data_IF_459956839069
#
_entry.id   IF_459956839069
#
_cell.length_a   1.000
_cell.length_b   1.000
_cell.length_c   1.000
_cell.angle_alpha   90.00
_cell.angle_beta   90.00
_cell.angle_gamma   90.00
#
_symmetry.space_group_name_H-M   'P 1'
#
loop_
_entity.id
_entity.type
_entity.pdbx_description
1 polymer ?
#
# COMPACT_ATOMS: atom_id res chain seq x y z
N UNK A 1 20.09 14.68 -29.67
CA UNK A 1 19.84 13.30 -29.60
C UNK A 1 20.26 13.17 -27.75
N UNK A 2 20.40 13.55 -26.76
CA UNK A 2 19.86 14.08 -25.50
C UNK A 2 18.72 13.80 -25.33
N UNK A 3 17.51 13.92 -26.16
CA UNK A 3 16.24 14.25 -25.22
C UNK A 3 15.33 13.15 -25.58
N UNK A 4 15.37 12.07 -26.32
CA UNK A 4 14.50 11.16 -26.46
C UNK A 4 14.97 9.56 -25.77
N UNK A 5 16.17 9.26 -24.98
CA UNK A 5 15.89 8.50 -23.62
C UNK A 5 15.32 9.02 -22.57
N UNK A 6 15.36 10.33 -21.93
CA UNK A 6 14.75 10.85 -20.98
C UNK A 6 13.14 10.62 -21.09
N UNK A 7 12.46 10.28 -22.20
CA UNK A 7 11.06 10.43 -22.17
C UNK A 7 10.33 9.14 -21.21
N UNK A 8 11.10 7.84 -21.71
CA UNK A 8 10.89 6.74 -21.34
C UNK A 8 11.29 6.19 -20.03
N UNK A 9 12.14 7.04 -19.16
CA UNK A 9 11.96 7.08 -17.74
C UNK A 9 11.47 8.05 -17.11
N UNK A 10 11.10 8.69 -18.06
CA UNK A 10 9.94 9.80 -17.03
C UNK A 10 9.19 9.71 -16.62
N UNK A 11 8.04 8.68 -17.36
CA UNK A 11 7.18 7.71 -17.22
C UNK A 11 7.25 6.88 -15.89
N UNK A 12 8.25 6.42 -15.80
CA UNK A 12 8.74 5.52 -14.56
C UNK A 12 8.38 6.34 -13.37
N UNK A 13 9.01 7.35 -13.34
CA UNK A 13 9.08 8.64 -12.49
C UNK A 13 7.88 8.82 -11.85
N UNK A 14 6.93 9.42 -13.02
CA UNK A 14 5.57 10.11 -12.67
C UNK A 14 5.09 8.94 -11.85
N UNK A 15 5.10 7.50 -11.92
CA UNK A 15 4.45 6.42 -10.71
C UNK A 15 4.78 6.67 -9.42
N UNK A 16 5.77 7.28 -9.34
CA UNK A 16 6.04 7.15 -8.11
C UNK A 16 5.94 8.56 -7.19
N UNK A 17 5.19 10.03 -7.66
CA UNK A 17 5.17 10.79 -7.19
C UNK A 17 3.91 11.31 -6.71
N UNK A 18 3.17 10.32 -6.78
CA UNK A 18 1.83 10.33 -5.76
C UNK A 18 2.11 9.59 -4.28
N UNK A 19 3.17 9.99 -3.80
CA UNK A 19 3.21 9.35 -2.30
C UNK A 19 4.10 10.46 -1.76
N UNK A 20 3.47 11.51 -2.23
CA UNK A 20 3.88 13.03 -0.94
C UNK A 20 2.86 12.75 0.15
N UNK A 21 3.35 12.25 1.03
CA UNK A 21 2.80 12.13 2.42
C UNK A 21 2.21 13.62 2.63
N UNK A 22 0.78 12.93 2.66
CA UNK A 22 -0.42 14.52 3.06
C UNK A 22 0.46 15.41 4.36
N UNK A 23 -0.01 16.62 4.11
CA UNK A 23 0.73 17.36 5.76
C UNK A 23 0.33 16.94 6.41
N UNK A 24 1.28 16.91 7.39
CA UNK A 24 1.12 15.81 8.90
C UNK A 24 0.14 17.72 9.40
N UNK A 25 -1.11 17.17 9.42
CA UNK A 25 -1.97 17.37 10.18
C UNK A 25 -2.09 17.72 11.64
N UNK A 26 -1.90 18.44 12.53
CA UNK A 26 -1.09 18.74 14.02
C UNK A 26 -2.30 17.55 14.76
N UNK A 27 -1.46 16.53 14.99
CA UNK A 27 -2.77 15.87 15.97
C UNK A 27 -2.06 15.89 17.41
N UNK A 28 -2.71 16.52 17.66
CA UNK A 28 -2.31 16.74 19.53
C UNK A 28 -3.16 15.44 20.43
N UNK A 29 -2.13 15.51 20.78
CA UNK A 29 -2.04 14.22 21.22
C UNK A 29 -3.27 13.15 21.98
N UNK A 30 -2.93 11.84 21.75
CA UNK A 30 -3.84 11.04 22.64
C UNK A 30 -3.71 9.80 22.46
N UNK A 31 -3.80 9.35 24.55
CA UNK A 31 -3.43 8.00 24.79
C UNK A 31 -3.65 7.05 24.30
N UNK A 32 -2.35 5.75 23.67
CA UNK A 32 -2.30 4.91 22.77
C UNK A 32 -3.73 3.88 23.74
N UNK A 33 -4.46 3.18 22.46
CA UNK A 33 -5.86 2.49 22.45
C UNK A 33 -4.75 1.23 21.66
N UNK A 34 -4.66 0.38 22.16
CA UNK A 34 -4.44 -0.89 21.73
C UNK A 34 -5.59 -1.47 21.08
N UNK A 35 -5.40 -1.57 20.00
CA UNK A 35 -6.15 -2.58 18.74
C UNK A 35 -5.78 -3.85 19.15
N UNK A 36 -7.05 -4.56 19.53
CA UNK A 36 -6.92 -5.91 19.34
C UNK A 36 -7.47 -6.67 18.03
N UNK A 37 -6.56 -6.94 17.69
CA UNK A 37 -6.59 -7.45 15.86
C UNK A 37 -7.63 -8.67 16.11
N UNK A 38 -8.93 -9.03 16.57
CA UNK A 38 -9.44 -10.16 16.68
C UNK A 38 -10.88 -9.32 15.86
N UNK A 39 -10.93 -8.33 15.49
CA UNK A 39 -12.52 -8.14 14.58
C UNK A 39 -12.51 -7.86 12.70
N UNK A 40 -11.66 -8.80 12.48
CA UNK A 40 -12.07 -8.77 10.74
C UNK A 40 -11.60 -10.25 10.52
N UNK A 41 -12.24 -11.42 11.56
CA UNK A 41 -12.78 -12.91 10.81
C UNK A 41 -14.21 -13.08 10.46
N UNK A 42 -14.00 -11.74 8.65
CA UNK A 42 -15.46 -12.38 8.42
C UNK A 42 -15.54 -12.61 7.09
N UNK A 43 -14.86 -12.64 6.31
CA UNK A 43 -14.66 -12.75 4.67
C UNK A 43 -14.33 -14.65 4.66
N UNK A 44 -15.10 -15.30 4.09
CA UNK A 44 -14.85 -16.43 3.61
C UNK A 44 -13.69 -16.46 3.25
N UNK A 45 -12.49 -17.19 3.12
CA UNK A 45 -11.40 -17.25 2.39
C UNK A 45 -12.02 -18.35 1.21
N UNK A 46 -12.14 -17.82 0.24
CA UNK A 46 -11.99 -19.04 -0.59
C UNK A 46 -10.72 -19.63 -0.99
N UNK A 47 -10.36 -20.82 -1.08
CA UNK A 47 -9.00 -21.12 -1.26
C UNK A 47 -8.62 -20.88 -2.46
N UNK A 48 -7.72 -19.85 -2.40
CA UNK A 48 -7.04 -19.35 -3.94
C UNK A 48 -6.10 -20.99 -3.98
N UNK A 49 -6.85 -21.30 -5.47
CA UNK A 49 -5.79 -22.72 -5.44
C UNK A 49 -4.70 -22.04 -5.73
N UNK A 50 -3.65 -22.66 -5.19
CA UNK A 50 -2.02 -22.02 -6.01
C UNK A 50 -2.49 -21.99 -7.56
N UNK A 51 -2.82 -21.63 -8.49
CA UNK A 51 -2.32 -21.26 -9.71
C UNK A 51 -1.31 -20.33 -9.74
N UNK A 52 -0.04 -21.39 -9.91
CA UNK A 52 1.46 -21.11 -10.45
C UNK A 52 0.79 -19.49 -11.55
N UNK A 53 1.37 -18.85 -11.08
CA UNK A 53 1.81 -17.17 -11.81
C UNK A 53 2.29 -18.02 -13.24
N UNK A 54 0.64 -18.39 -13.52
CA UNK A 54 0.70 -19.12 -15.39
C UNK A 54 1.27 -17.69 -15.68
N UNK A 55 2.74 -17.25 -15.76
CA UNK A 55 3.37 -16.46 -16.68
C UNK A 55 2.54 -16.79 -17.95
N UNK A 56 1.94 -15.90 -18.49
CA UNK A 56 1.18 -16.14 -20.21
C UNK A 56 2.42 -16.34 -20.73
N UNK A 57 2.14 -17.71 -21.15
CA UNK A 57 3.45 -18.46 -21.39
C UNK A 57 3.92 -17.61 -22.55
N UNK A 58 4.60 -16.73 -22.82
CA UNK A 58 5.73 -16.31 -24.10
C UNK A 58 6.03 -17.58 -24.35
N UNK A 59 5.15 -18.04 -25.62
CA UNK A 59 5.47 -19.32 -25.69
C UNK A 59 7.37 -19.18 -26.04
N UNK A 60 8.19 -20.10 -25.42
CA UNK A 60 9.10 -20.32 -25.00
C UNK A 60 10.07 -19.43 -26.34
N UNK A 61 10.72 -19.13 -25.98
CA UNK A 61 11.61 -18.50 -27.59
C UNK A 61 12.25 -19.44 -28.46
N UNK A 62 12.54 -20.07 -27.30
CA UNK A 62 13.82 -21.24 -27.82
C UNK A 62 13.14 -23.16 -27.78
N UNK A 63 11.84 -22.76 -28.79
CA UNK A 63 11.60 -24.27 -29.62
C UNK A 63 12.30 -23.50 -30.62
N UNK A 64 13.79 -24.64 -30.83
CA UNK A 64 14.56 -24.93 -31.98
C UNK A 64 13.36 -26.12 -33.31
N UNK A 65 13.39 -25.12 -34.54
CA UNK A 65 13.62 -25.69 -35.47
C UNK A 65 14.59 -26.53 -35.93
N UNK A 66 14.23 -28.18 -35.84
CA UNK A 66 14.62 -29.19 -36.25
C UNK A 66 15.59 -29.22 -37.83
N UNK A 67 16.31 -28.10 -38.11
CA UNK A 67 16.67 -28.26 -39.26
C UNK A 67 18.13 -28.03 -39.05
N UNK A 68 19.03 -28.79 -40.05
CA UNK A 68 20.46 -28.56 -39.67
C UNK A 68 21.15 -27.32 -40.10
N UNK A 69 21.79 -26.40 -38.93
CA UNK A 69 22.63 -24.99 -39.43
C UNK A 69 23.21 -25.15 -40.44
N UNK A 70 23.06 -24.55 -41.51
CA UNK A 70 24.35 -24.11 -42.36
C UNK A 70 25.23 -23.01 -41.39
N UNK A 71 26.68 -23.09 -41.35
CA UNK A 71 27.14 -22.18 -40.57
C UNK A 71 27.31 -20.57 -41.79
N UNK A 72 26.28 -19.92 -41.22
CA UNK A 72 26.20 -18.59 -41.88
C UNK A 72 27.95 -18.00 -42.36
N UNK A 73 27.91 -17.46 -43.28
CA UNK A 73 29.29 -17.17 -43.76
C UNK A 73 29.25 -15.69 -42.80
N UNK A 74 30.20 -15.34 -42.55
CA UNK A 74 30.65 -14.06 -42.11
C UNK A 74 30.56 -12.80 -43.41
N UNK A 75 28.93 -12.60 -43.35
CA UNK A 75 28.44 -11.24 -44.46
C UNK A 75 29.29 -9.70 -43.78
N UNK A 76 30.36 -9.29 -44.90
CA UNK A 76 30.74 -7.65 -44.51
C UNK A 76 29.44 -7.27 -44.07
N UNK A 77 28.34 -7.25 -44.03
CA UNK A 77 27.42 -5.98 -43.81
C UNK A 77 26.41 -6.92 -43.18
N UNK A 78 25.83 -6.17 -42.60
CA UNK A 78 24.35 -6.58 -41.36
C UNK A 78 23.39 -5.55 -41.81
N UNK A 79 22.16 -6.17 -42.79
CA UNK A 79 20.61 -5.56 -42.91
C UNK A 79 19.84 -5.26 -41.92
N UNK A 80 19.53 -4.28 -41.80
CA UNK A 80 18.58 -3.39 -40.84
C UNK A 80 16.90 -3.37 -41.26
N UNK A 81 16.16 -4.02 -40.29
CA UNK A 81 14.73 -3.47 -40.61
C UNK A 81 14.13 -3.10 -39.44
N UNK A 82 13.13 -1.84 -39.55
CA UNK A 82 12.28 -1.19 -38.72
C UNK A 82 11.48 -2.54 -37.67
N UNK A 83 11.21 -2.70 -36.64
CA UNK A 83 10.15 -3.48 -36.02
C UNK A 83 9.29 -2.41 -34.74
N UNK A 84 8.44 -3.21 -34.23
CA UNK A 84 7.44 -2.16 -33.42
C UNK A 84 6.92 -3.28 -32.12
N UNK A 85 7.35 -2.14 -31.03
CA UNK A 85 6.43 -3.16 -29.82
C UNK A 85 5.33 -2.48 -29.94
N UNK A 86 4.22 -3.71 -30.04
CA UNK A 86 3.22 -2.84 -30.24
C UNK A 86 2.21 -3.40 -29.12
N UNK A 87 1.22 -2.08 -28.35
CA UNK A 87 0.29 -2.05 -27.86
C UNK A 87 -1.23 -2.31 -27.92
N UNK A 88 -1.61 -3.82 -27.97
CA UNK A 88 -3.23 -4.09 -29.04
C UNK A 88 -3.83 -3.71 -28.11
N UNK A 89 -4.37 -3.73 -26.66
CA UNK A 89 -5.25 -4.07 -26.51
C UNK A 89 -5.35 -2.72 -24.99
N UNK A 90 -4.16 -2.19 -24.77
CA UNK A 90 -4.51 -1.07 -23.67
C UNK A 90 -5.53 0.12 -23.79
N UNK A 91 -5.56 0.55 -25.02
CA UNK A 91 -6.28 1.50 -25.50
C UNK A 91 -7.27 1.42 -26.72
N UNK A 92 -7.78 2.25 -26.98
CA UNK A 92 -8.89 2.38 -27.68
C UNK A 92 -8.81 1.95 -29.28
N UNK A 93 -7.31 2.17 -29.46
CA UNK A 93 -7.10 1.38 -30.68
C UNK A 93 -5.68 0.75 -30.23
N UNK A 94 -5.21 0.11 -30.99
CA UNK A 94 -3.41 -0.45 -30.76
C UNK A 94 -2.85 0.67 -30.96
N UNK A 95 -1.51 1.17 -30.63
CA UNK A 95 -0.64 1.39 -30.28
C UNK A 95 0.47 1.34 -29.98
N UNK A 96 1.70 1.59 -31.10
CA UNK A 96 3.06 1.84 -31.29
C UNK A 96 3.65 1.94 -30.01
N UNK A 97 4.09 1.23 -28.98
CA UNK A 97 5.17 1.66 -27.58
C UNK A 97 6.21 2.06 -28.09
N UNK A 98 7.06 1.19 -28.35
CA UNK A 98 8.26 1.67 -29.47
C UNK A 98 8.14 1.46 -30.67
N UNK A 99 9.47 1.78 -31.11
CA UNK A 99 10.30 1.43 -32.25
C UNK A 99 11.42 1.07 -31.88
N UNK A 100 12.30 0.17 -32.87
CA UNK A 100 13.49 -0.35 -32.73
C UNK A 100 14.05 -0.76 -34.36
N UNK A 101 15.19 -0.88 -34.69
CA UNK A 101 15.83 -1.66 -35.18
C UNK A 101 16.40 -3.27 -35.51
N UNK A 102 15.83 -4.27 -35.81
CA UNK A 102 16.42 -5.55 -35.85
C UNK A 102 16.91 -6.34 -36.95
N UNK A 103 18.24 -7.20 -37.12
CA UNK A 103 18.75 -7.10 -38.28
C UNK A 103 17.59 -8.18 -39.19
N UNK A 104 17.83 -7.96 -40.52
CA UNK A 104 16.83 -8.21 -41.69
C UNK A 104 16.19 -10.05 -41.36
N UNK A 105 15.52 -10.44 -41.28
CA UNK A 105 14.37 -11.85 -41.02
C UNK A 105 14.75 -12.23 -39.90
N UNK A 106 14.91 -11.46 -39.27
CA UNK A 106 14.30 -12.07 -37.30
C UNK A 106 12.72 -11.80 -37.90
N UNK A 107 12.43 -12.51 -36.45
CA UNK A 107 10.93 -12.95 -36.39
C UNK A 107 10.60 -12.18 -34.76
N UNK A 108 9.79 -11.12 -34.95
CA UNK A 108 8.71 -11.04 -33.65
C UNK A 108 8.02 -11.26 -32.93
N UNK A 109 7.90 -11.41 -31.80
CA UNK A 109 6.70 -11.99 -31.49
C UNK A 109 6.51 -10.92 -29.77
N UNK A 110 5.51 -11.24 -29.27
CA UNK A 110 4.79 -10.38 -28.02
C UNK A 110 4.47 -8.57 -28.36
N UNK A 111 4.62 -7.70 -27.36
CA UNK A 111 4.01 -6.78 -27.41
C UNK A 111 4.07 -6.10 -25.58
N UNK A 112 2.90 -5.17 -25.80
CA UNK A 112 2.44 -5.15 -24.39
C UNK A 112 1.34 -5.51 -24.08
N UNK A 113 1.38 -6.41 -22.68
CA UNK A 113 0.44 -6.85 -21.79
C UNK A 113 -0.30 -5.91 -21.26
N UNK A 114 -1.92 -6.15 -20.96
CA UNK A 114 -2.49 -5.77 -20.03
C UNK A 114 -3.08 -6.94 -19.30
N UNK A 115 -2.94 -6.64 -17.85
CA UNK A 115 -3.49 -7.70 -17.08
C UNK A 115 -4.39 -7.48 -15.66
N UNK A 116 -5.53 -7.95 -15.05
CA UNK A 116 -6.17 -7.68 -13.67
C UNK A 116 -4.02 -8.05 -12.27
N UNK A 117 -3.45 -8.87 -13.10
CA UNK A 117 -2.86 -9.34 -12.23
C UNK A 117 -1.48 -8.55 -11.96
N UNK A 118 -1.60 -7.47 -13.18
CA UNK A 118 0.22 -6.58 -13.52
C UNK A 118 -0.39 -5.54 -12.49
N UNK A 119 -1.05 -5.48 -10.88
CA UNK A 119 -1.30 -3.96 -10.46
C UNK A 119 -0.50 -3.75 -9.82
N UNK A 120 0.85 -4.28 -9.22
CA UNK A 120 1.93 -3.75 -8.90
C UNK A 120 2.98 -2.92 -9.98
N UNK A 121 2.02 -3.24 -10.98
CA UNK A 121 2.30 -2.66 -12.37
C UNK A 121 2.12 -1.44 -13.62
N UNK A 122 1.21 -1.02 -12.68
CA UNK A 122 -0.21 -0.45 -12.98
C UNK A 122 -0.58 -0.52 -14.30
N UNK A 123 -0.88 -2.13 -14.29
CA UNK A 123 -2.05 -2.89 -15.11
C UNK A 123 -1.44 -3.46 -16.19
N UNK A 124 -0.40 -3.15 -16.50
CA UNK A 124 0.31 -3.25 -17.86
C UNK A 124 2.12 -3.90 -17.85
N UNK A 125 2.52 -4.65 -18.77
CA UNK A 125 3.88 -5.25 -18.87
C UNK A 125 4.09 -5.15 -20.03
N UNK A 126 5.45 -5.84 -20.49
CA UNK A 126 6.33 -6.39 -21.74
C UNK A 126 6.88 -7.40 -21.94
N UNK A 127 6.54 -7.84 -22.79
CA UNK A 127 7.15 -8.82 -23.13
C UNK A 127 7.08 -9.16 -24.94
N UNK A 128 8.44 -8.95 -25.38
CA UNK A 128 8.80 -8.71 -26.56
C UNK A 128 9.79 -9.10 -27.20
N UNK A 129 10.37 -9.96 -27.97
CA UNK A 129 11.74 -10.69 -28.71
C UNK A 129 11.62 -10.53 -29.81
N UNK A 130 12.89 -10.60 -30.75
CA UNK A 130 13.04 -10.95 -31.96
C UNK A 130 14.01 -11.99 -32.11
N UNK A 131 14.11 -12.91 -33.06
CA UNK A 131 14.66 -14.03 -32.93
C UNK A 131 14.81 -14.43 -34.63
N UNK A 132 16.46 -14.66 -34.33
CA UNK A 132 17.13 -15.21 -35.76
C UNK A 132 16.57 -16.30 -36.72
N UNK A 133 16.61 -16.46 -37.70
CA UNK A 133 16.10 -17.45 -38.68
C UNK A 133 16.08 -18.94 -38.43
N UNK A 134 17.66 -18.92 -37.18
CA UNK A 134 18.03 -20.58 -37.06
C UNK A 134 17.26 -21.02 -35.48
N UNK A 135 17.02 -19.81 -34.91
CA UNK A 135 16.60 -19.51 -34.06
C UNK A 135 17.52 -19.55 -32.74
N UNK A 136 18.58 -19.16 -33.04
CA UNK A 136 20.03 -19.68 -32.27
C UNK A 136 20.29 -17.69 -31.91
N UNK A 137 19.87 -17.48 -31.92
CA UNK A 137 20.18 -15.84 -31.61
C UNK A 137 19.03 -14.87 -31.28
N UNK A 138 19.27 -14.19 -30.29
CA UNK A 138 17.58 -13.27 -30.07
C UNK A 138 17.91 -12.03 -29.11
N UNK A 139 17.14 -11.13 -29.38
CA UNK A 139 17.45 -10.05 -28.23
C UNK A 139 15.65 -10.32 -27.94
N UNK A 140 15.32 -9.81 -26.46
CA UNK A 140 14.22 -9.54 -25.49
C UNK A 140 13.70 -8.22 -25.09
N UNK A 141 13.19 -7.29 -24.82
CA UNK A 141 12.53 -6.49 -23.67
C UNK A 141 11.64 -7.41 -22.81
N UNK A 142 12.32 -7.73 -21.60
CA UNK A 142 11.78 -8.63 -20.78
C UNK A 142 10.69 -7.44 -19.37
N UNK A 143 9.99 -8.34 -18.81
CA UNK A 143 9.21 -8.08 -18.18
C UNK A 143 9.54 -6.95 -16.91
N UNK A 144 9.22 -5.16 -16.78
CA UNK A 144 9.01 -4.69 -15.80
C UNK A 144 9.01 -4.97 -14.39
N UNK A 145 8.95 -4.83 -13.35
CA UNK A 145 8.63 -5.46 -11.76
C UNK A 145 8.86 -4.71 -11.04
N UNK A 146 7.99 -4.87 -10.22
CA UNK A 146 7.99 -4.12 -8.95
C UNK A 146 7.53 -4.70 -7.34
N UNK A 147 7.95 -4.44 -6.44
CA UNK A 147 8.18 -5.30 -5.13
C UNK A 147 8.35 -4.56 -3.99
N UNK A 148 7.85 -4.70 -3.02
CA UNK A 148 7.81 -4.15 -1.83
C UNK A 148 8.78 -5.41 -0.71
N UNK A 149 9.76 -4.73 0.25
CA UNK A 149 10.12 -5.15 1.71
C UNK A 149 9.96 -4.68 2.66
N UNK A 150 9.71 -5.21 3.41
CA UNK A 150 9.62 -4.52 5.27
C UNK A 150 9.76 -5.25 6.56
N UNK A 151 10.51 -4.93 7.13
CA UNK A 151 11.17 -5.67 8.66
C UNK A 151 10.01 -5.37 9.69
N UNK A 152 8.91 -5.17 9.32
CA UNK A 152 7.50 -4.98 10.11
C UNK A 152 6.63 -6.79 10.34
N UNK A 153 6.93 -7.46 9.15
CA UNK A 153 6.73 -8.47 8.66
C UNK A 153 4.81 -8.19 7.96
N UNK A 154 4.31 -6.31 8.09
CA UNK A 154 2.81 -6.44 7.83
C UNK A 154 3.17 -6.95 6.31
N UNK A 155 1.79 -7.07 5.41
CA UNK A 155 1.20 -7.69 4.20
C UNK A 155 1.63 -6.22 3.34
N UNK A 156 1.81 -6.19 2.05
CA UNK A 156 2.23 -5.63 0.97
C UNK A 156 0.58 -4.16 1.20
N UNK A 157 1.78 -2.91 1.12
CA UNK A 157 0.30 -1.84 0.89
C UNK A 157 -0.07 -1.81 -0.21
N UNK A 158 0.02 -2.31 -1.31
CA UNK A 158 -0.27 -2.61 -2.53
C UNK A 158 -1.00 -3.97 -2.91
N UNK A 159 -2.03 -3.99 -2.98
CA UNK A 159 -2.71 -5.52 -3.57
C UNK A 159 -1.77 -5.89 -4.68
N UNK A 160 -1.36 -7.05 -5.00
CA UNK A 160 -0.60 -7.86 -6.17
C UNK A 160 0.91 -7.36 -6.38
N UNK A 161 1.44 -7.00 -5.10
CA UNK A 161 2.92 -6.36 -4.80
C UNK A 161 3.23 -7.35 -4.18
N UNK A 162 4.47 -8.33 -4.83
CA UNK A 162 5.30 -9.16 -3.64
C UNK A 162 5.82 -8.75 -3.23
N UNK A 163 5.98 -9.69 -1.98
CA UNK A 163 7.29 -9.28 -0.59
C UNK A 163 8.38 -9.91 -0.97
N UNK A 164 9.52 -9.04 -1.92
CA UNK A 164 10.52 -9.73 -1.82
C UNK A 164 11.90 -8.93 -1.68
N UNK A 165 12.40 -10.03 -0.40
CA UNK A 165 14.07 -8.66 0.01
C UNK A 165 14.92 -8.74 -0.70
N UNK A 166 14.92 -7.99 -2.01
CA UNK A 166 15.82 -7.24 -2.78
C UNK A 166 15.85 -5.64 -3.08
N UNK A 167 17.21 -5.67 -2.52
CA UNK A 167 17.44 -4.70 -2.57
C UNK A 167 18.72 -3.85 -3.27
N UNK A 168 18.93 -4.59 -4.22
CA UNK A 168 20.48 -4.25 -4.87
C UNK A 168 19.75 -4.70 -6.37
N UNK A 169 19.92 -3.77 -7.19
CA UNK A 169 19.94 -4.67 -9.01
C UNK A 169 20.65 -5.49 -9.40
N UNK A 170 21.75 -5.94 -8.06
CA UNK A 170 22.43 -7.67 -8.96
C UNK A 170 21.78 -8.60 -8.34
N UNK A 171 21.04 -8.42 -6.98
CA UNK A 171 20.25 -9.60 -6.57
C UNK A 171 18.43 -9.29 -7.23
N UNK A 172 17.83 -8.60 -7.93
CA UNK A 172 17.10 -7.87 -8.97
C UNK A 172 17.46 -8.99 -10.28
N UNK A 173 18.58 -8.35 -11.12
CA UNK A 173 18.63 -9.56 -12.55
C UNK A 173 19.12 -10.86 -12.29
N UNK A 174 19.53 -11.57 -10.95
CA UNK A 174 20.37 -12.71 -10.77
C UNK A 174 18.53 -13.52 -10.72
N UNK A 175 17.65 -12.69 -9.71
CA UNK A 175 16.06 -13.44 -9.72
C UNK A 175 15.70 -13.40 -11.05
N UNK A 176 15.59 -12.11 -12.05
CA UNK A 176 15.16 -11.75 -13.06
C UNK A 176 15.61 -13.32 -14.23
N UNK A 177 16.96 -13.49 -14.51
CA UNK A 177 17.78 -14.58 -14.70
C UNK A 177 16.89 -15.82 -14.57
N UNK A 178 16.62 -16.12 -13.22
CA UNK A 178 16.00 -17.51 -12.64
C UNK A 178 14.86 -17.42 -13.03
N UNK A 179 14.11 -16.73 -13.21
CA UNK A 179 12.54 -16.60 -13.64
C UNK A 179 12.60 -17.04 -15.12
N UNK A 180 13.27 -16.20 -15.81
CA UNK A 180 13.08 -15.93 -17.27
C UNK A 180 13.96 -17.17 -17.80
N UNK A 181 14.83 -17.66 -17.41
CA UNK A 181 16.03 -18.61 -18.25
C UNK A 181 16.05 -19.43 -16.76
N UNK A 182 15.24 -20.57 -16.09
CA UNK A 182 15.54 -21.53 -15.02
C UNK A 182 16.76 -22.41 -15.65
N UNK A 183 17.94 -22.55 -14.20
CA UNK A 183 18.64 -23.29 -14.66
C UNK A 183 19.87 -22.28 -14.95
N UNK A 184 19.81 -21.43 -15.45
CA UNK A 184 20.74 -20.37 -15.94
C UNK A 184 21.97 -20.05 -14.31
N UNK A 185 23.35 -20.24 -14.87
CA UNK A 185 24.63 -20.09 -14.34
C UNK A 185 24.86 -18.27 -14.68
N UNK A 186 24.68 -17.69 -13.34
CA UNK A 186 25.18 -16.24 -13.57
C UNK A 186 27.04 -16.69 -13.70
N UNK A 187 27.45 -15.75 -14.61
CA UNK A 187 29.22 -15.98 -15.02
C UNK A 187 29.68 -14.43 -14.77
N UNK A 188 28.80 -13.77 -14.97
CA UNK A 188 29.69 -12.24 -14.48
C UNK A 188 28.23 -10.78 -14.13
N UNK A 189 29.05 -9.88 -13.57
CA UNK A 189 28.07 -8.84 -13.03
C UNK A 189 28.58 -7.72 -13.17
N UNK A 190 28.17 -6.90 -13.75
CA UNK A 190 28.63 -5.06 -14.25
C UNK A 190 27.92 -4.22 -13.67
N UNK A 191 28.00 -3.19 -13.20
CA UNK A 191 26.93 -1.86 -12.98
C UNK A 191 27.13 -1.21 -14.17
N UNK A 192 25.67 -0.79 -14.66
CA UNK A 192 25.59 0.44 -16.24
C UNK A 192 25.44 1.12 -15.73
N UNK A 193 26.35 2.32 -15.00
CA UNK A 193 26.05 3.88 -15.02
C UNK A 193 25.39 4.98 -15.78
N UNK A 194 25.76 4.12 -17.16
CA UNK A 194 25.67 4.80 -18.66
C UNK A 194 24.07 4.55 -18.67
N UNK A 195 23.68 3.75 -17.76
CA UNK A 195 21.84 3.71 -18.05
C UNK A 195 21.47 4.66 -17.08
N UNK A 196 22.08 4.67 -15.70
CA UNK A 196 21.44 5.54 -14.75
C UNK A 196 21.48 7.58 -15.68
N UNK A 197 22.38 7.63 -16.05
CA UNK A 197 22.37 8.88 -17.11
C UNK A 197 21.25 9.39 -18.00
N UNK A 198 20.33 8.37 -18.45
CA UNK A 198 19.28 8.36 -19.15
C UNK A 198 18.18 8.30 -18.17
N UNK A 199 17.86 7.96 -16.75
CA UNK A 199 16.82 8.58 -15.83
C UNK A 199 16.95 10.22 -15.27
N UNK A 200 18.24 10.48 -15.21
CA UNK A 200 18.17 11.68 -14.65
C UNK A 200 17.89 11.82 -13.68
N UNK A 201 17.74 10.87 -12.53
CA UNK A 201 16.96 10.63 -11.27
C UNK A 201 18.20 10.70 -10.40
N UNK A 202 18.94 11.68 -9.87
CA UNK A 202 20.12 11.54 -8.37
C UNK A 202 19.35 11.14 -7.32
N UNK A 203 20.13 10.64 -6.27
CA UNK A 203 19.31 9.92 -4.98
C UNK A 203 19.46 11.04 -4.18
N UNK A 204 18.02 11.00 -3.84
CA UNK A 204 17.58 12.43 -2.72
C UNK A 204 17.55 11.07 -1.38
N UNK A 205 17.81 11.86 -0.22
CA UNK A 205 17.14 12.25 1.36
C UNK A 205 16.77 12.98 1.72
N UNK A 206 15.19 12.50 2.26
CA UNK A 206 14.22 13.70 3.17
C UNK A 206 14.24 13.42 4.75
N UNK A 207 14.35 13.86 5.61
CA UNK A 207 14.09 13.86 6.86
C UNK A 207 12.53 14.34 6.99
N UNK A 208 12.26 13.18 8.05
CA UNK A 208 10.67 13.36 8.27
C UNK A 208 10.82 13.76 10.35
N UNK A 209 9.53 13.98 10.62
CA UNK A 209 9.33 14.31 12.21
C UNK A 209 9.91 12.99 12.56
N UNK A 210 9.40 11.41 12.00
CA UNK A 210 9.76 10.43 12.84
C UNK A 210 10.94 9.48 12.24
N UNK A 211 12.20 9.97 11.47
CA UNK A 211 12.46 8.93 10.06
C UNK A 211 12.94 9.66 9.28
N UNK A 212 13.41 9.19 7.91
CA UNK A 212 13.60 10.07 6.42
C UNK A 212 13.23 8.72 5.67
N UNK A 213 13.26 9.70 4.59
CA UNK A 213 13.01 8.71 3.12
C UNK A 213 14.08 8.99 2.01
N UNK A 214 14.39 7.88 1.70
CA UNK A 214 15.80 7.48 0.49
C UNK A 214 15.19 7.62 -0.50
N UNK A 215 16.00 8.08 -1.14
CA UNK A 215 15.34 7.50 -3.41
C UNK A 215 16.96 7.01 -4.04
N UNK A 216 16.90 6.43 -4.58
CA UNK A 216 18.19 5.99 -5.09
C UNK A 216 17.58 5.04 -6.29
N UNK A 217 18.63 4.86 -7.94
CA UNK A 217 18.23 4.07 -8.86
C UNK A 217 20.15 3.89 -8.80
N UNK A 218 19.98 1.83 -9.27
CA UNK A 218 20.65 1.61 -9.39
C UNK A 218 20.85 0.72 -11.21
N UNK A 219 21.51 0.61 -11.67
CA UNK A 219 21.51 -0.27 -13.05
C UNK A 219 22.41 -0.84 -12.88
N UNK A 220 22.46 -2.13 -13.80
CA UNK A 220 23.44 -3.07 -13.82
C UNK A 220 23.18 -4.21 -15.33
N UNK A 221 24.16 -4.93 -15.95
CA UNK A 221 24.37 -5.82 -16.22
C UNK A 221 25.21 -6.98 -16.40
N UNK A 222 24.07 -8.25 -16.16
CA UNK A 222 24.57 -9.79 -15.86
C UNK A 222 24.63 -10.49 -17.37
N UNK A 223 25.59 -11.05 -17.22
CA UNK A 223 26.18 -12.39 -18.20
C UNK A 223 25.59 -13.50 -17.58
N UNK A 224 25.09 -14.32 -18.45
CA UNK A 224 24.77 -16.05 -18.09
C UNK A 224 24.87 -17.01 -18.89
N UNK A 225 24.66 -18.21 -18.12
CA UNK A 225 25.26 -19.13 -19.27
C UNK A 225 23.93 -20.48 -18.94
N UNK A 226 23.61 -21.06 -20.07
CA UNK A 226 22.53 -21.79 -19.87
C UNK A 226 22.44 -22.74 -21.21
N UNK A 227 21.89 -23.90 -21.20
CA UNK A 227 22.00 -24.89 -22.13
C UNK A 227 20.62 -25.36 -22.93
N UNK A 228 20.69 -25.15 -23.74
CA UNK A 228 19.46 -25.11 -25.35
C UNK A 228 19.87 -26.69 -25.64
N UNK A 229 19.46 -27.85 -25.95
CA UNK A 229 19.22 -29.41 -26.17
C UNK A 229 20.73 -29.67 -26.29
N UNK A 230 21.53 -29.82 -25.26
CA UNK A 230 22.67 -29.43 -25.02
C UNK A 230 23.85 -28.78 -25.86
N UNK A 231 23.11 -27.46 -26.26
CA UNK A 231 23.90 -26.45 -26.55
C UNK A 231 24.10 -25.50 -25.68
N UNK A 232 25.80 -25.70 -25.30
CA UNK A 232 25.99 -24.13 -24.81
C UNK A 232 25.55 -22.78 -25.21
N UNK A 233 24.93 -21.93 -24.30
CA UNK A 233 24.68 -20.53 -24.94
C UNK A 233 24.90 -19.51 -23.94
N UNK A 234 24.74 -18.70 -24.23
CA UNK A 234 25.65 -16.94 -23.33
C UNK A 234 24.09 -16.01 -23.53
N UNK A 235 23.75 -15.41 -22.63
CA UNK A 235 23.05 -14.86 -22.62
C UNK A 235 23.54 -13.48 -21.59
N UNK A 236 23.25 -12.22 -22.00
CA UNK A 236 23.13 -10.69 -21.09
C UNK A 236 22.18 -9.83 -20.67
N UNK A 237 21.43 -9.54 -19.59
CA UNK A 237 20.38 -8.75 -19.51
C UNK A 237 20.50 -7.77 -18.67
N UNK A 238 20.54 -6.37 -19.02
CA UNK A 238 20.60 -5.25 -18.92
C UNK A 238 19.02 -4.62 -18.18
N UNK A 239 19.22 -3.60 -16.91
CA UNK A 239 18.34 -3.26 -16.48
C UNK A 239 18.50 -2.08 -15.77
N UNK A 240 17.63 -1.26 -14.77
CA UNK A 240 17.45 -0.38 -14.55
C UNK A 240 16.39 -0.36 -13.37
N UNK A 241 16.83 -0.20 -11.95
CA UNK A 241 15.50 -0.14 -10.44
C UNK A 241 15.88 0.65 -9.56
N UNK A 242 14.62 1.57 -9.40
CA UNK A 242 14.65 2.98 -8.64
C UNK A 242 13.85 1.50 -7.44
N UNK A 243 14.85 2.48 -6.16
CA UNK A 243 14.34 2.07 -5.29
C UNK A 243 14.39 3.18 -4.27
N UNK A 244 13.30 2.85 -3.41
CA UNK A 244 12.30 4.24 -2.18
C UNK A 244 12.49 3.57 -1.13
N UNK A 245 13.10 4.03 -0.08
CA UNK A 245 13.07 3.18 1.51
C UNK A 245 12.61 4.18 2.54
N UNK A 246 11.45 4.01 2.61
CA UNK A 246 11.45 4.69 4.34
C UNK A 246 11.82 4.22 5.28
N UNK A 247 12.22 4.79 6.45
CA UNK A 247 12.51 4.41 7.43
C UNK A 247 12.04 5.44 8.59
N UNK A 248 10.92 4.72 9.40
CA UNK A 248 10.27 5.23 10.73
C UNK A 248 11.07 4.84 11.71
N UNK A 249 11.38 5.83 12.45
CA UNK A 249 12.12 5.39 14.56
C UNK A 249 11.41 6.09 14.92
N UNK A 250 10.34 5.19 16.26
CA UNK A 250 9.79 5.98 16.94
C UNK A 250 10.45 5.84 17.95
N UNK A 251 11.88 5.52 18.66
CA UNK A 251 12.99 5.38 19.39
C UNK A 251 12.59 6.89 20.07
N UNK A 252 12.67 7.98 19.58
CA UNK A 252 12.82 9.02 20.36
C UNK A 252 11.34 9.96 20.75
N UNK A 253 10.54 9.07 20.69
CA UNK A 253 8.93 9.73 20.41
C UNK A 253 8.87 9.49 22.13
N UNK A 254 9.29 9.18 22.98
CA UNK A 254 9.11 9.11 24.27
C UNK A 254 10.13 9.19 25.48
N UNK A 255 11.44 9.86 24.82
CA UNK A 255 12.52 9.81 25.45
C UNK A 255 12.37 11.10 26.76
N UNK A 256 11.71 12.26 26.20
CA UNK A 256 10.93 13.23 26.81
C UNK A 256 10.05 13.43 27.10
N UNK A 257 9.22 12.31 27.25
CA UNK A 257 7.64 12.33 27.89
C UNK A 257 7.63 12.58 29.17
N UNK A 258 7.48 13.62 30.45
CA UNK A 258 7.10 13.61 31.46
C UNK A 258 6.10 12.93 31.91
N UNK A 259 4.96 12.19 31.40
CA UNK A 259 3.91 11.73 31.73
C UNK A 259 3.82 9.94 31.16
N UNK A 260 5.33 9.70 30.85
CA UNK A 260 5.42 8.27 30.55
C UNK A 260 6.80 7.55 32.06
N UNK A 261 6.65 8.35 32.61
CA UNK A 261 7.61 8.14 33.74
C UNK A 261 7.41 6.96 34.39
N UNK A 262 7.93 5.68 34.49
CA UNK A 262 7.94 4.37 34.71
C UNK A 262 7.17 3.56 34.60
N UNK A 263 6.89 3.84 33.39
CA UNK A 263 6.18 3.02 31.99
C UNK A 263 7.30 1.93 30.94
N UNK A 264 7.28 1.04 31.07
CA UNK A 264 8.62 -0.01 29.74
C UNK A 264 7.75 0.50 28.32
N UNK A 265 8.58 1.40 28.08
CA UNK A 265 8.56 1.78 26.38
C UNK A 265 9.15 0.94 25.31
N UNK A 266 10.15 0.16 25.81
CA UNK A 266 10.85 -0.49 24.69
C UNK A 266 9.87 -1.45 23.88
N UNK A 267 9.06 -1.72 24.14
CA UNK A 267 7.44 -2.43 23.11
C UNK A 267 7.63 -1.51 21.97
N UNK A 268 7.28 -0.07 22.39
CA UNK A 268 7.17 0.82 21.04
C UNK A 268 8.28 1.48 20.32
N UNK A 269 9.57 1.09 20.95
CA UNK A 269 10.81 2.11 20.38
C UNK A 269 10.59 0.88 19.17
N UNK A 270 10.49 0.70 18.01
CA UNK A 270 10.79 0.63 16.70
C UNK A 270 11.02 1.28 16.06
N UNK A 271 12.33 0.37 14.68
CA UNK A 271 12.91 1.33 13.44
C UNK A 271 12.18 0.10 12.74
N UNK A 272 11.26 0.51 11.63
CA UNK A 272 10.78 -0.04 10.78
C UNK A 272 11.44 1.02 9.36
N UNK A 273 11.84 -0.53 8.66
CA UNK A 273 11.61 -0.40 7.39
C UNK A 273 11.09 -0.43 5.71
N UNK A 274 10.48 -0.21 5.45
CA UNK A 274 9.69 -0.24 4.20
C UNK A 274 10.36 0.00 3.05
N UNK A 275 10.56 -0.65 2.29
CA UNK A 275 11.17 -1.04 0.74
C UNK A 275 10.42 -0.43 -0.56
N UNK A 276 9.78 0.13 -1.06
CA UNK A 276 9.24 0.05 -2.34
C UNK A 276 10.65 0.06 -3.44
N UNK A 277 10.20 -0.72 -4.59
CA UNK A 277 11.26 -1.28 -6.17
C UNK A 277 10.57 -0.86 -6.88
N UNK A 278 11.01 -0.63 -8.18
CA UNK A 278 10.57 -0.69 -9.34
C UNK A 278 11.39 -0.43 -10.47
N UNK A 279 11.60 -1.82 -10.83
CA UNK A 279 12.35 -1.72 -11.75
C UNK A 279 11.94 -1.84 -13.26
N UNK A 280 12.89 -0.86 -14.82
CA UNK A 280 12.05 -1.00 -15.69
C UNK A 280 12.08 -1.72 -16.61
N UNK A 281 11.74 -1.99 -17.91
CA UNK A 281 11.71 -3.35 -18.55
C UNK A 281 12.73 -3.71 -19.06
N UNK A 282 13.73 -5.18 -18.96
CA UNK A 282 14.74 -5.38 -19.28
C UNK A 282 15.11 -5.81 -20.61
N UNK A 283 16.15 -5.18 -21.12
CA UNK A 283 17.10 -5.90 -22.40
C UNK A 283 17.89 -6.89 -22.02
N UNK A 284 17.31 -7.90 -22.72
CA UNK A 284 18.26 -9.56 -23.01
C UNK A 284 18.46 -9.48 -24.45
N UNK A 285 19.38 -10.14 -24.35
CA UNK A 285 20.62 -10.66 -25.53
C UNK A 285 20.78 -12.31 -25.31
N UNK A 286 20.80 -13.13 -26.10
CA UNK A 286 21.50 -14.29 -26.38
C UNK A 286 22.02 -15.29 -27.35
N UNK A 287 23.17 -15.69 -27.64
CA UNK A 287 23.88 -16.46 -28.70
C UNK A 287 24.25 -17.59 -28.16
N UNK A 288 24.69 -18.70 -29.08
CA UNK A 288 25.95 -19.42 -28.99
C UNK A 288 26.62 -18.94 -27.99
N UNK A 289 27.28 -19.93 -27.41
CA UNK A 289 28.52 -19.47 -26.89
C UNK A 289 29.58 -19.47 -27.79
N UNK A 290 30.73 -18.09 -27.52
CA UNK A 290 31.52 -17.40 -28.15
C UNK A 290 31.01 -16.42 -28.90
N UNK A 291 29.47 -16.55 -29.58
CA UNK A 291 29.15 -15.94 -30.67
C UNK A 291 27.76 -14.43 -30.29
N UNK A 292 28.15 -14.18 -28.74
CA UNK A 292 27.37 -13.14 -28.35
C UNK A 292 27.97 -11.75 -28.22
N UNK A 293 28.31 -10.83 -29.46
CA UNK A 293 28.52 -9.86 -29.55
C UNK A 293 27.99 -8.90 -28.99
N UNK A 294 28.43 -7.98 -27.88
CA UNK A 294 27.75 -6.87 -26.95
C UNK A 294 27.55 -5.85 -27.57
N UNK A 295 28.43 -5.46 -28.31
CA UNK A 295 28.60 -3.93 -29.35
C UNK A 295 27.27 -4.05 -29.89
N UNK A 296 27.12 -5.64 -30.79
CA UNK A 296 26.08 -5.25 -32.02
C UNK A 296 24.60 -5.29 -31.00
N UNK A 297 24.74 -6.02 -29.61
CA UNK A 297 23.43 -5.52 -29.08
C UNK A 297 23.14 -4.37 -28.29
N UNK A 298 24.35 -3.80 -27.90
CA UNK A 298 23.95 -2.28 -27.05
C UNK A 298 23.61 -1.50 -28.56
N UNK A 299 23.80 -1.67 -29.66
CA UNK A 299 23.31 -0.93 -30.84
C UNK A 299 22.49 -1.12 -31.01
N UNK A 300 21.66 -2.36 -31.09
CA UNK A 300 20.01 -2.76 -31.12
C UNK A 300 19.06 -2.39 -29.73
N UNK A 301 19.58 -2.51 -28.21
CA UNK A 301 19.34 -1.78 -27.15
C UNK A 301 19.12 -0.33 -27.17
N UNK A 302 20.09 0.31 -28.16
CA UNK A 302 20.19 1.76 -28.58
C UNK A 302 19.33 2.24 -29.63
N UNK A 303 18.62 1.36 -30.40
CA UNK A 303 17.66 1.82 -31.40
C UNK A 303 16.33 1.85 -30.87
N UNK A 304 16.49 1.75 -29.40
CA UNK A 304 14.67 1.44 -29.14
C UNK A 304 14.71 3.19 -28.94
N UNK A 305 13.34 3.21 -29.25
CA UNK A 305 12.63 4.60 -29.37
C UNK A 305 11.10 4.81 -28.92
N UNK A 306 11.18 4.82 -27.85
CA UNK A 306 9.29 5.17 -26.97
C UNK A 306 8.74 6.25 -28.55
N UNK A 307 7.70 5.49 -28.38
CA UNK A 307 6.55 6.30 -29.40
C UNK A 307 5.64 7.62 -28.08
N UNK A 308 6.17 8.50 -28.88
CA UNK A 308 4.86 10.04 -27.58
C UNK A 308 3.96 9.45 -27.62
N UNK A 309 3.03 9.43 -28.20
CA UNK A 309 1.88 9.34 -28.42
C UNK A 309 1.21 8.16 -27.09
N UNK A 310 2.14 6.98 -27.42
CA UNK A 310 2.09 5.99 -26.42
C UNK A 310 2.38 6.39 -24.96
N UNK A 311 3.61 7.18 -24.49
CA UNK A 311 3.94 7.68 -23.36
C UNK A 311 2.89 8.68 -22.91
N UNK A 312 2.45 9.27 -23.59
CA UNK A 312 1.48 10.38 -23.22
C UNK A 312 0.09 9.86 -22.21
N UNK A 313 -0.17 8.75 -23.47
CA UNK A 313 -1.18 7.53 -23.07
C UNK A 313 -0.87 7.00 -22.20
N UNK A 314 0.34 6.42 -21.44
CA UNK A 314 0.44 5.82 -20.21
C UNK A 314 0.90 6.77 -19.51
N UNK A 315 1.47 7.87 -19.21
CA UNK A 315 1.65 8.59 -18.76
C UNK A 315 0.03 9.27 -18.00
N UNK A 316 -0.76 9.78 -18.86
CA UNK A 316 -2.48 9.97 -18.51
C UNK A 316 -3.53 8.59 -17.35
N UNK A 317 -2.72 7.44 -18.04
CA UNK A 317 -3.49 6.50 -17.51
C UNK A 317 -3.05 6.26 -16.03
N UNK A 318 -1.43 6.67 -15.95
CA UNK A 318 -0.63 6.52 -14.69
C UNK A 318 -1.04 7.38 -13.31
N UNK A 319 -1.34 8.75 -14.11
CA UNK A 319 -1.54 9.95 -13.16
C UNK A 319 -3.83 9.82 -12.83
N UNK A 320 -4.23 9.03 -13.57
CA UNK A 320 -5.80 8.24 -12.89
C UNK A 320 -6.13 7.53 -12.06
N UNK A 321 -4.66 6.62 -12.20
CA UNK A 321 -4.67 5.61 -11.02
C UNK A 321 -4.12 6.03 -9.82
N UNK A 322 -2.91 7.33 -9.43
CA UNK A 322 -2.72 8.10 -8.41
C UNK A 322 -3.80 8.54 -8.07
N UNK A 323 -4.45 9.31 -8.98
CA UNK A 323 -5.87 9.83 -8.95
C UNK A 323 -6.85 9.41 -7.64
N UNK A 324 -7.43 7.89 -8.40
CA UNK A 324 -8.23 7.09 -7.97
C UNK A 324 -7.77 6.53 -6.25
N UNK A 325 -6.44 6.75 -6.27
CA UNK A 325 -5.63 5.90 -4.93
C UNK A 325 -5.63 7.18 -3.89
N UNK A 326 -5.50 8.19 -4.19
CA UNK A 326 -5.61 9.10 -3.24
C UNK A 326 -6.78 10.02 -3.09
N UNK A 327 -8.28 9.47 -3.37
CA UNK A 327 -9.82 9.61 -3.21
C UNK A 327 -10.05 8.86 -2.54
N UNK A 328 -9.18 7.53 -3.00
CA UNK A 328 -9.94 6.01 -1.95
C UNK A 328 -9.42 6.55 -0.58
N UNK A 329 -7.47 7.03 -0.56
CA UNK A 329 -7.07 6.87 1.04
C UNK A 329 -8.16 8.71 1.56
N UNK A 330 -8.39 9.62 0.73
CA UNK A 330 -9.17 10.58 1.42
C UNK A 330 -10.32 9.86 2.09
N UNK A 331 -10.98 9.15 1.41
CA UNK A 331 -12.16 8.60 1.74
C UNK A 331 -12.37 7.61 2.75
N UNK A 332 -11.02 6.96 2.89
CA UNK A 332 -10.57 5.97 4.11
C UNK A 332 -9.88 6.53 5.28
N UNK A 333 -9.75 7.71 5.16
CA UNK A 333 -8.85 8.46 6.28
C UNK A 333 -10.38 9.57 6.67
N UNK A 334 -11.47 9.76 6.16
CA UNK A 334 -13.00 10.51 6.68
C UNK A 334 -13.45 9.30 7.26
N UNK A 335 -13.60 8.04 7.15
CA UNK A 335 -14.15 6.88 7.54
C UNK A 335 -13.91 6.84 8.99
N UNK A 336 -11.79 6.63 8.81
CA UNK A 336 -11.61 6.54 10.35
C UNK A 336 -11.98 7.70 11.60
N UNK A 337 -11.48 9.12 10.89
CA UNK A 337 -12.26 10.13 11.94
C UNK A 337 -13.38 10.39 12.14
N UNK A 338 -14.37 9.78 11.44
CA UNK A 338 -15.82 9.93 11.77
C UNK A 338 -16.04 8.87 12.53
N UNK A 339 -15.36 7.66 12.38
CA UNK A 339 -15.71 6.63 13.28
C UNK A 339 -14.90 6.96 15.00
N UNK A 340 -13.53 7.40 15.16
CA UNK A 340 -13.19 8.15 16.15
C UNK A 340 -14.08 9.13 16.74
N UNK A 341 -14.58 9.84 16.09
CA UNK A 341 -15.49 10.95 16.47
C UNK A 341 -16.27 10.02 17.33
N UNK A 342 -17.58 9.21 16.57
CA UNK A 342 -18.92 8.61 16.99
C UNK A 342 -17.96 7.50 18.21
N UNK A 343 -17.02 7.05 18.29
CA UNK A 343 -16.60 6.27 19.41
C UNK A 343 -16.40 7.16 20.32
N UNK A 344 -15.64 8.13 20.18
CA UNK A 344 -16.00 9.42 21.39
C UNK A 344 -16.82 10.02 22.36
N UNK A 345 -17.78 9.93 21.08
CA UNK A 345 -19.16 10.30 21.61
C UNK A 345 -19.61 8.91 22.63
N UNK A 346 -19.74 7.76 22.42
CA UNK A 346 -20.28 6.76 22.92
C UNK A 346 -19.80 7.11 24.72
N UNK A 347 -18.12 7.15 24.60
CA UNK A 347 -17.93 7.13 25.46
C UNK A 347 -17.99 8.18 26.51
N UNK A 348 -17.99 9.04 26.32
CA UNK A 348 -18.95 10.43 27.05
C UNK A 348 -20.24 9.93 27.43
N UNK A 349 -21.10 9.72 26.29
CA UNK A 349 -22.33 9.21 26.92
C UNK A 349 -22.50 8.04 27.97
N UNK A 350 -21.58 6.84 27.57
CA UNK A 350 -21.71 5.87 29.02
C UNK A 350 -20.95 6.33 30.01
N UNK A 351 -19.89 7.24 30.04
CA UNK A 351 -19.39 8.37 30.97
C UNK A 351 -20.70 8.49 32.33
N UNK A 352 -21.38 9.24 31.29
CA UNK A 352 -22.13 10.25 31.68
C UNK A 352 -23.34 9.43 32.88
N UNK A 353 -23.83 8.89 31.98
CA UNK A 353 -24.84 7.82 31.99
C UNK A 353 -24.02 6.77 33.57
N UNK A 354 -23.13 6.08 33.79
CA UNK A 354 -22.61 5.80 34.58
C UNK A 354 -22.59 6.23 36.15
N UNK A 355 -22.11 7.66 35.84
CA UNK A 355 -22.47 8.95 36.82
C UNK A 355 -23.43 8.96 37.35
N UNK A 356 -24.07 8.92 36.47
CA UNK A 356 -25.82 9.47 37.08
C UNK A 356 -26.03 8.02 38.10
N UNK A 357 -26.11 7.35 37.07
CA UNK A 357 -26.40 5.70 38.23
C UNK A 357 -25.92 5.43 39.08
N UNK A 358 -24.29 5.93 38.91
CA UNK A 358 -23.40 6.08 40.41
C UNK A 358 -24.10 6.66 41.53
N UNK A 359 -24.34 8.36 41.09
CA UNK A 359 -25.27 9.16 42.52
C UNK A 359 -26.28 9.05 42.75
N UNK A 360 -27.28 8.45 41.82
CA UNK A 360 -28.48 7.78 42.06
C UNK A 360 -28.52 6.87 43.40
N UNK A 361 -27.47 5.64 42.68
CA UNK A 361 -27.23 4.79 43.77
C UNK A 361 -26.97 4.89 45.16
N UNK A 362 -26.12 5.99 45.10
CA UNK A 362 -25.31 6.73 46.33
C UNK A 362 -26.69 7.82 46.97
N UNK A 363 -27.46 8.10 46.61
CA UNK A 363 -28.76 8.89 47.52
C UNK A 363 -29.55 7.48 47.56
N UNK A 364 -29.50 6.79 46.99
CA UNK A 364 -30.82 5.96 47.52
C UNK A 364 -30.18 5.10 48.73
N UNK A 365 -29.05 4.69 48.56
CA UNK A 365 -28.16 3.91 49.65
C UNK A 365 -28.66 4.85 51.00
N UNK A 366 -28.01 5.88 51.12
CA UNK A 366 -27.95 7.32 52.04
C UNK A 366 -29.24 7.51 52.29
N UNK A 367 -30.07 7.50 51.60
CA UNK A 367 -31.76 7.47 52.24
C UNK A 367 -32.22 6.64 52.80
N UNK A 368 -31.75 5.23 52.65
CA UNK A 368 -31.97 4.14 53.22
C UNK A 368 -31.44 4.04 54.45
N UNK A 369 -30.38 4.08 54.66
CA UNK A 369 -29.24 4.46 55.50
C UNK A 369 -30.27 5.20 56.95
N UNK A 370 -30.72 6.15 56.37
CA UNK A 370 -31.31 7.62 56.75
C UNK A 370 -33.12 7.18 57.79
N UNK A 371 -33.34 6.07 57.12
CA UNK A 371 -34.66 5.53 56.81
C UNK A 371 -35.74 6.73 56.61
N UNK A 372 -35.37 7.60 55.41
CA UNK A 372 -36.05 8.57 54.48
C UNK A 372 -35.73 8.88 53.19
N UNK A 373 -36.60 9.28 52.51
CA UNK A 373 -37.06 9.82 50.69
C UNK A 373 -36.82 11.17 50.57
N UNK A 374 -36.46 11.19 50.06
CA UNK A 374 -36.17 12.42 49.05
C UNK A 374 -37.36 13.05 48.70
N UNK A 375 -38.75 13.93 48.37
CA UNK A 375 -39.12 14.23 47.68
C UNK A 375 -39.23 15.93 46.96
N UNK A 376 -39.89 15.89 45.93
CA UNK A 376 -39.03 17.39 44.76
C UNK A 376 -40.31 17.94 45.52
N UNK A 377 -40.13 19.17 46.04
CA UNK A 377 -40.74 20.05 46.85
C UNK A 377 -39.95 21.86 46.16
N UNK A 378 -40.64 22.32 45.35
CA UNK A 378 -39.91 23.52 45.17
C UNK A 378 -40.02 25.19 45.91
N UNK A 379 -39.98 24.64 46.90
CA UNK A 379 -41.14 25.42 48.05
C UNK A 379 -40.01 25.34 49.18
N UNK A 380 -39.08 24.49 49.42
CA UNK A 380 -38.03 23.93 50.49
C UNK A 380 -37.20 24.56 49.60
N UNK A 381 -35.89 24.85 50.55
CA UNK A 381 -34.43 25.47 50.18
C UNK A 381 -33.75 24.31 49.82
N UNK A 382 -33.67 24.16 48.40
CA UNK A 382 -32.84 23.57 47.89
C UNK A 382 -34.03 22.79 47.01
N UNK A 383 -34.82 22.76 46.85
CA UNK A 383 -36.12 22.01 45.98
C UNK A 383 -36.06 20.69 46.09
N UNK A 384 -35.69 20.14 47.42
CA UNK A 384 -36.22 18.90 47.81
C UNK A 384 -36.40 19.08 49.32
N UNK A 385 -37.13 17.42 50.06
CA UNK A 385 -37.06 17.43 51.07
C UNK A 385 -36.98 16.03 51.84
N UNK A 386 -36.35 15.93 52.35
CA UNK A 386 -36.34 14.06 53.40
C UNK A 386 -37.42 13.90 54.37
N UNK A 387 -38.28 12.73 53.93
CA UNK A 387 -39.04 12.65 54.66
C UNK A 387 -39.13 11.33 55.00
N UNK A 388 -39.99 10.39 56.14
CA UNK A 388 -40.04 9.08 56.88
C UNK A 388 -40.33 8.31 55.73
N UNK A 389 -39.41 7.11 54.88
CA UNK A 389 -39.98 6.06 54.09
C UNK A 389 -40.96 5.06 54.99
N UNK A 390 -41.32 5.42 56.22
CA UNK A 390 -42.84 4.30 56.64
C UNK A 390 -43.86 5.24 56.45
N UNK A 391 -43.87 6.18 55.23
CA UNK A 391 -44.94 6.69 55.14
C UNK A 391 -45.13 6.32 53.37
N UNK A 392 -46.07 5.90 53.10
CA UNK A 392 -45.89 6.25 50.96
C UNK A 392 -46.79 7.28 50.59
N UNK A 393 -47.31 8.55 51.30
CA UNK A 393 -47.84 9.69 50.81
C UNK A 393 -47.08 10.74 51.64
N UNK A 394 -46.78 11.59 50.92
CA UNK A 394 -46.19 13.39 51.91
C UNK A 394 -46.92 13.95 50.78
N UNK A 395 -47.41 15.05 51.72
CA UNK A 395 -47.89 16.24 51.54
C UNK A 395 -47.03 17.42 51.97
N UNK A 396 -47.04 18.64 51.05
CA UNK A 396 -46.54 19.63 51.76
C UNK A 396 -47.83 20.90 51.55
N UNK A 397 -48.14 21.10 52.95
CA UNK A 397 -49.31 22.22 53.43
C UNK A 397 -48.91 23.59 52.78
N UNK A 398 -50.07 24.27 52.69
CA UNK A 398 -50.17 26.11 52.52
C UNK A 398 -49.00 27.03 53.43
N UNK A 399 -49.42 26.28 54.27
CA UNK A 399 -48.57 26.56 55.60
C UNK A 399 -47.02 26.47 55.85
N UNK A 400 -46.29 25.95 54.97
CA UNK A 400 -45.31 25.22 54.65
C UNK A 400 -45.08 23.98 55.68
N UNK A 401 -46.21 23.31 56.62
CA UNK A 401 -45.98 22.24 57.36
C UNK A 401 -45.84 21.05 55.88
N UNK A 402 -45.77 19.49 56.30
CA UNK A 402 -45.77 18.08 56.08
C UNK A 402 -46.78 17.68 57.00
N UNK A 403 -47.44 16.70 56.02
CA UNK A 403 -48.33 15.88 56.52
C UNK A 403 -48.10 14.36 55.50
N UNK A 404 -47.51 13.08 56.37
CA UNK A 404 -47.52 11.76 56.00
C UNK A 404 -48.49 11.27 56.21
N UNK A 405 -48.92 9.85 55.29
CA UNK A 405 -50.04 9.53 56.06
C UNK A 405 -49.57 8.02 54.56
N UNK A 406 -50.09 6.48 55.02
CA UNK A 406 -50.38 5.66 54.43
C UNK A 406 -51.69 4.96 54.18
N UNK A 407 -52.29 6.42 54.31
CA UNK A 407 -54.04 6.33 54.05
C UNK A 407 -53.91 6.77 51.98
N UNK A 408 -53.97 5.83 51.19
CA UNK A 408 -54.03 5.87 50.00
C UNK A 408 -55.23 7.22 49.53
N UNK A 409 -56.18 6.90 49.92
CA UNK A 409 -57.71 7.96 50.02
C UNK A 409 -56.87 9.32 50.82
N UNK A 410 -55.89 9.70 51.85
CA UNK A 410 -55.79 10.59 52.48
C UNK A 410 -55.69 12.26 51.44
N UNK A 411 -56.61 12.94 51.82
CA UNK A 411 -56.46 14.48 51.33
C UNK A 411 -56.77 15.22 52.23
N UNK A 412 -55.91 16.21 52.47
CA UNK A 412 -55.58 17.55 52.98
C UNK A 412 -56.70 18.24 53.63
N UNK A 413 -57.36 18.57 52.35
CA UNK A 413 -58.43 19.92 52.44
C UNK A 413 -59.71 18.68 52.67
N UNK A 414 -59.67 17.59 52.71
CA UNK A 414 -60.85 16.93 52.94
C UNK A 414 -60.72 16.19 54.34
N UNK A 415 -59.85 16.17 55.03
CA UNK A 415 -59.31 15.07 56.41
C UNK A 415 -59.17 16.54 57.25
N UNK A 416 -58.47 17.63 57.22
CA UNK A 416 -58.19 18.48 57.84
C UNK A 416 -58.49 20.03 58.05
N UNK A 417 -59.03 20.36 56.72
CA UNK A 417 -59.47 21.73 56.07
C UNK A 417 -58.85 22.21 55.57
N UNK A 418 -57.41 21.37 55.70
CA UNK A 418 -56.27 22.51 54.80
C UNK A 418 -55.85 22.27 53.57
N UNK A 419 -55.51 23.18 52.85
CA UNK A 419 -54.87 22.78 51.62
C UNK A 419 -53.52 22.58 51.80
N UNK A 420 -53.21 21.66 50.13
CA UNK A 420 -51.62 21.42 50.36
C UNK A 420 -51.36 20.42 48.67
N UNK A 421 -50.14 20.14 48.72
CA UNK A 421 -50.19 19.70 47.62
C UNK A 421 -49.44 17.93 48.27
N UNK A 422 -49.91 17.08 46.92
CA UNK A 422 -48.82 16.16 47.33
C UNK A 422 -47.43 16.08 46.55
N UNK A 423 -46.50 15.98 47.30
CA UNK A 423 -45.10 16.08 46.59
C UNK A 423 -44.78 14.43 45.88
N UNK A 424 -43.62 14.12 45.19
CA UNK A 424 -43.58 13.01 44.46
C UNK A 424 -42.01 12.84 44.85
N UNK A 425 -41.74 11.17 44.54
CA UNK A 425 -40.13 10.81 45.25
C UNK A 425 -39.61 11.97 43.80
N UNK A 426 -38.29 11.81 44.46
CA UNK A 426 -37.12 12.15 43.73
C UNK A 426 -36.33 11.40 42.66
N UNK A 427 -36.78 10.80 41.42
CA UNK A 427 -36.44 10.22 40.57
C UNK A 427 -35.03 9.61 40.40
#
# INVERSE_FOLDING_TARGET
MRVLLTSLVLLLAACNESSDPAPAGTADGMPGASYDNNAMNGIPRQPVNGTSLAAAQVASPYSLPTAPSTPSATRPFRRFEPAVILDATGFAQPMAAATLFIPHGWRTTGGVFWAQEFTCTNGYNFGWSATSPDGLTSMAVWPQAAWEANTSGTPSTRPGCPLLNINTIRGYLEGLVQQMVPGARVLDFRERPDLLQALNSPPTRTAMPLGEVRTWSESGELLFGFQIQGREMRGTVAASVKFNLMVTDTSSMFQNDPTVVGVDTSQYQTRNEFLSAFANPAFAAMAPDGQLDFNFFEGLRRSIRPVTAWTSAITGHNLRIGQVALEEGRKRAQIINDSNAEISRIRRETWNSQQESADKRAREFGETIRGVQSYVDPDAPGGTVEQSIQYDNVWRLNDGSYVLSDDPNFEPYRDLQLEGRKLEPVQ
#
